data_IF_678880256463
#
_entry.id   IF_678880256463
#
_cell.length_a   1.000
_cell.length_b   1.000
_cell.length_c   1.000
_cell.angle_alpha   90.00
_cell.angle_beta   90.00
_cell.angle_gamma   90.00
#
_symmetry.space_group_name_H-M   'P 1'
#
loop_
_entity.id
_entity.type
_entity.pdbx_description
1 polymer ?
#
# COMPACT_ATOMS: atom_id res chain seq x y z
N UNK A 1 6.69 -50.66 -60.61
CA UNK A 1 6.79 -49.45 -60.17
C UNK A 1 5.04 -49.38 -58.92
N UNK A 2 5.73 -48.97 -57.54
CA UNK A 2 4.79 -48.39 -56.64
C UNK A 2 4.77 -47.10 -55.71
N UNK A 3 4.14 -46.30 -56.31
CA UNK A 3 4.41 -44.62 -55.69
C UNK A 3 3.05 -44.97 -54.44
N UNK A 4 3.91 -44.74 -53.62
CA UNK A 4 3.30 -44.96 -52.03
C UNK A 4 3.28 -43.56 -51.63
N UNK A 5 2.36 -42.91 -51.79
CA UNK A 5 1.89 -41.34 -50.88
C UNK A 5 1.89 -41.60 -49.46
N UNK A 6 3.03 -40.47 -48.96
CA UNK A 6 2.83 -40.30 -47.20
C UNK A 6 2.71 -38.67 -47.22
N UNK A 7 1.60 -38.13 -46.94
CA UNK A 7 0.91 -37.41 -45.87
C UNK A 7 1.71 -37.03 -45.53
N UNK A 8 1.05 -35.41 -45.19
CA UNK A 8 1.63 -34.42 -44.31
C UNK A 8 1.90 -34.45 -43.23
N UNK A 9 2.88 -33.90 -42.55
CA UNK A 9 3.17 -33.79 -40.86
C UNK A 9 2.96 -32.06 -40.95
N UNK A 10 1.61 -31.78 -40.84
CA UNK A 10 1.60 -30.06 -40.42
C UNK A 10 2.37 -30.04 -38.84
N UNK A 11 3.36 -29.63 -38.98
CA UNK A 11 3.79 -29.39 -37.38
C UNK A 11 3.16 -27.89 -37.20
N UNK A 12 2.17 -28.25 -35.74
CA UNK A 12 1.45 -27.18 -35.34
C UNK A 12 2.87 -26.67 -34.68
N UNK A 13 2.75 -24.88 -34.91
CA UNK A 13 3.98 -24.53 -33.92
C UNK A 13 2.52 -24.20 -32.65
N UNK A 14 3.28 -24.99 -31.69
CA UNK A 14 2.69 -24.60 -30.25
C UNK A 14 3.21 -23.31 -30.02
N UNK A 15 2.65 -22.23 -30.09
CA UNK A 15 2.81 -21.04 -29.78
C UNK A 15 3.14 -21.18 -28.23
N UNK A 16 4.42 -21.52 -27.93
CA UNK A 16 5.02 -21.16 -26.56
C UNK A 16 4.27 -19.61 -26.14
N UNK A 17 2.86 -19.97 -25.96
CA UNK A 17 2.92 -19.13 -24.60
C UNK A 17 3.46 -18.66 -23.45
N UNK A 18 4.41 -18.17 -23.77
CA UNK A 18 5.67 -17.88 -22.55
C UNK A 18 4.53 -17.18 -21.73
N UNK A 19 4.37 -17.66 -20.61
CA UNK A 19 4.08 -16.87 -19.56
C UNK A 19 5.06 -15.81 -19.31
N UNK A 20 4.94 -14.63 -19.60
CA UNK A 20 5.63 -13.05 -18.89
C UNK A 20 4.66 -12.46 -17.81
N UNK A 21 5.30 -13.90 -17.14
CA UNK A 21 4.53 -13.37 -15.71
C UNK A 21 4.81 -11.74 -15.80
N UNK A 22 3.78 -10.96 -15.78
CA UNK A 22 4.05 -9.53 -15.62
C UNK A 22 5.13 -9.13 -14.73
N UNK A 23 6.32 -8.82 -14.86
CA UNK A 23 7.42 -8.22 -14.14
C UNK A 23 6.42 -6.98 -13.70
N UNK A 24 5.52 -6.57 -12.80
CA UNK A 24 4.92 -5.88 -11.91
C UNK A 24 5.87 -4.98 -10.66
N UNK A 25 6.61 -4.45 -11.00
CA UNK A 25 7.35 -3.99 -10.17
C UNK A 25 6.69 -3.99 -8.50
N UNK A 26 7.45 -5.27 -8.22
CA UNK A 26 6.68 -5.76 -6.85
C UNK A 26 6.92 -4.81 -5.39
N UNK A 27 6.34 -4.21 -4.93
CA UNK A 27 6.35 -4.25 -3.89
C UNK A 27 7.23 -4.54 -3.01
N UNK A 28 8.26 -5.15 -2.61
CA UNK A 28 9.36 -5.83 -1.60
C UNK A 28 8.88 -5.93 0.06
N UNK A 29 8.80 -6.99 0.38
CA UNK A 29 7.73 -7.56 1.66
C UNK A 29 8.69 -6.40 2.88
N UNK A 30 9.84 -5.82 2.51
CA UNK A 30 10.75 -5.41 3.32
C UNK A 30 10.30 -3.78 3.32
N UNK A 31 9.58 -3.36 2.17
CA UNK A 31 9.62 -2.05 1.70
C UNK A 31 7.74 -2.08 2.53
N UNK A 32 7.03 -3.17 2.37
CA UNK A 32 5.95 -3.13 2.91
C UNK A 32 5.71 -3.00 4.63
N UNK A 33 6.69 -3.80 5.19
CA UNK A 33 7.24 -4.11 6.59
C UNK A 33 7.58 -2.22 7.33
N UNK A 34 8.67 -1.93 6.15
CA UNK A 34 9.06 0.00 6.46
C UNK A 34 7.44 0.70 6.55
N UNK A 35 7.02 0.46 5.64
CA UNK A 35 5.85 1.73 5.42
C UNK A 35 4.71 1.14 6.31
N UNK A 36 4.36 0.07 7.13
CA UNK A 36 3.34 -0.72 8.26
C UNK A 36 3.96 -0.03 9.30
N UNK A 37 5.35 0.02 9.85
CA UNK A 37 5.71 0.56 10.69
C UNK A 37 5.82 2.39 10.76
N UNK A 38 6.27 2.72 9.74
CA UNK A 38 6.19 4.63 9.69
C UNK A 38 4.49 4.92 10.07
N UNK A 39 3.60 3.91 8.99
CA UNK A 39 2.26 4.03 8.97
C UNK A 39 1.62 4.22 10.33
N UNK A 40 1.94 3.11 11.29
CA UNK A 40 1.83 2.75 12.42
C UNK A 40 2.07 3.62 13.80
N UNK A 41 3.35 4.30 13.77
CA UNK A 41 3.94 5.10 14.07
C UNK A 41 3.23 6.40 13.80
N UNK A 42 3.18 6.58 12.75
CA UNK A 42 2.48 8.28 12.60
C UNK A 42 1.18 8.46 13.18
N UNK A 43 -0.44 7.14 13.10
CA UNK A 43 -1.46 6.85 13.47
C UNK A 43 -1.01 7.08 14.94
N UNK A 44 -0.06 6.44 16.06
CA UNK A 44 -0.08 6.48 17.25
C UNK A 44 0.63 7.60 17.81
N UNK A 45 1.35 8.50 16.97
CA UNK A 45 1.81 9.83 17.53
C UNK A 45 0.62 11.05 17.82
N UNK A 46 -0.29 10.68 16.96
CA UNK A 46 -1.31 11.43 16.17
C UNK A 46 -2.96 10.81 17.71
N UNK A 47 -2.98 9.80 17.69
CA UNK A 47 -3.93 9.12 18.49
C UNK A 47 -3.26 8.18 19.27
N UNK A 48 -2.69 8.18 20.21
CA UNK A 48 -2.03 7.17 21.29
C UNK A 48 -3.20 6.46 21.74
N UNK A 49 -4.14 6.89 22.00
CA UNK A 49 -5.19 5.32 22.24
C UNK A 49 -5.21 4.53 21.30
N UNK A 50 -5.31 4.82 20.51
CA UNK A 50 -5.47 3.41 19.08
C UNK A 50 -4.93 1.97 19.76
N UNK A 51 -3.82 2.21 20.37
CA UNK A 51 -3.11 0.48 20.98
C UNK A 51 -4.08 0.37 21.97
N UNK A 52 -4.75 0.73 23.00
CA UNK A 52 -5.78 0.16 23.40
C UNK A 52 -7.22 -0.01 23.40
N UNK A 53 -7.67 0.32 21.93
CA UNK A 53 -9.13 0.37 21.57
C UNK A 53 -9.49 -1.06 20.82
N UNK A 54 -8.77 -2.17 20.54
CA UNK A 54 -8.64 -3.48 20.38
C UNK A 54 -9.75 -3.55 19.25
N UNK A 55 -11.33 -4.12 19.24
CA UNK A 55 -12.35 -4.04 18.67
C UNK A 55 -12.71 -2.56 17.92
N UNK A 56 -12.76 -1.53 19.04
CA UNK A 56 -12.82 -0.54 18.77
C UNK A 56 -12.38 0.80 18.19
N UNK A 57 -10.98 0.05 17.69
CA UNK A 57 -10.06 0.67 15.81
C UNK A 57 -11.17 1.06 15.13
N UNK A 58 -11.91 0.38 14.76
CA UNK A 58 -12.91 0.82 13.31
C UNK A 58 -13.84 2.05 13.62
N UNK A 59 -14.31 1.93 14.73
CA UNK A 59 -15.37 3.27 15.18
C UNK A 59 -14.74 4.46 15.62
N UNK A 60 -13.54 4.30 16.39
CA UNK A 60 -13.16 5.11 16.21
C UNK A 60 -12.39 6.13 14.93
N UNK A 61 -12.41 5.38 14.28
CA UNK A 61 -11.62 5.96 12.25
C UNK A 61 -12.58 6.77 12.20
N UNK A 62 -13.89 5.80 11.82
CA UNK A 62 -15.43 6.66 11.41
C UNK A 62 -15.95 7.75 12.50
N UNK A 63 -15.39 8.22 13.67
CA UNK A 63 -15.67 9.06 14.50
C UNK A 63 -14.90 10.22 13.96
N UNK A 64 -14.15 9.90 13.16
CA UNK A 64 -12.78 10.78 13.22
C UNK A 64 -13.49 12.35 12.31
N UNK A 65 -13.35 13.24 12.34
CA UNK A 65 -13.64 14.29 11.49
C UNK A 65 -13.09 14.40 9.97
N UNK A 66 -13.82 14.90 8.89
CA UNK A 66 -13.19 14.43 7.58
C UNK A 66 -11.82 15.26 6.98
N UNK A 67 -12.10 16.17 7.35
CA UNK A 67 -10.47 16.57 7.20
C UNK A 67 -9.04 15.40 8.13
N UNK A 68 -9.34 14.98 9.27
CA UNK A 68 -8.70 14.58 9.46
C UNK A 68 -8.62 12.79 9.08
N UNK A 69 -9.68 12.72 8.68
CA UNK A 69 -9.43 11.20 7.53
C UNK A 69 -8.78 11.76 6.19
N UNK A 70 -8.90 12.34 5.86
CA UNK A 70 -8.65 13.27 4.78
C UNK A 70 -6.97 13.40 5.07
N UNK A 71 -6.33 13.87 5.62
CA UNK A 71 -4.65 13.70 6.63
C UNK A 71 -4.36 12.34 6.43
N UNK A 72 -4.89 11.77 7.46
CA UNK A 72 -4.63 9.91 7.44
C UNK A 72 -4.30 9.41 6.14
N UNK A 73 -5.39 9.28 5.38
CA UNK A 73 -5.16 9.20 3.89
C UNK A 73 -4.46 9.42 2.98
N UNK A 74 -3.93 10.95 3.37
CA UNK A 74 -2.66 11.39 2.24
C UNK A 74 -1.32 11.13 2.60
N UNK A 75 -1.38 11.75 4.03
CA UNK A 75 0.35 11.14 4.40
C UNK A 75 0.19 9.80 4.92
N UNK A 76 -0.45 9.04 4.71
CA UNK A 76 -0.56 7.35 4.62
C UNK A 76 0.27 7.13 3.01
N UNK A 77 -0.20 7.63 1.94
CA UNK A 77 0.13 7.60 0.68
C UNK A 77 1.29 8.50 0.64
N UNK A 78 1.51 9.44 1.34
CA UNK A 78 3.17 9.75 0.97
C UNK A 78 3.85 8.87 1.87
N UNK A 79 3.89 8.25 2.68
CA UNK A 79 4.68 7.50 3.83
C UNK A 79 4.92 5.93 2.70
N UNK A 80 3.96 5.71 1.88
CA UNK A 80 3.95 4.27 0.74
C UNK A 80 4.88 5.11 -0.32
N UNK A 81 4.40 6.32 -0.45
CA UNK A 81 5.36 6.78 -2.00
C UNK A 81 6.94 6.51 -1.81
N UNK A 82 7.72 6.92 -0.32
CA UNK A 82 8.65 7.27 0.24
C UNK A 82 9.13 5.84 0.05
N UNK A 83 8.53 4.97 0.45
CA UNK A 83 9.04 3.34 0.90
C UNK A 83 9.26 2.59 -0.33
N UNK A 84 8.05 3.10 -1.15
CA UNK A 84 8.71 2.19 -2.55
C UNK A 84 9.00 2.79 -4.06
N UNK A 85 8.54 4.75 -3.79
CA UNK A 85 8.70 5.36 -4.89
C UNK A 85 6.98 5.60 -5.86
N UNK A 86 7.41 6.70 -6.19
CA UNK A 86 5.66 6.94 -7.45
C UNK A 86 5.38 5.65 -8.35
N UNK A 87 6.40 5.51 -8.78
CA UNK A 87 6.22 4.26 -10.00
C UNK A 87 5.71 3.19 -9.73
N UNK A 88 6.05 2.47 -8.37
CA UNK A 88 5.45 1.77 -7.91
C UNK A 88 3.96 1.81 -7.19
N UNK A 89 3.98 3.03 -6.35
CA UNK A 89 2.33 3.50 -6.28
C UNK A 89 1.51 3.57 -7.21
N UNK A 90 2.16 4.43 -7.89
CA UNK A 90 1.18 4.28 -9.06
C UNK A 90 0.62 2.88 -9.55
N UNK A 91 1.64 2.13 -10.03
CA UNK A 91 1.05 0.82 -10.40
C UNK A 91 0.52 -0.13 -9.63
N UNK A 92 0.45 0.42 -8.63
CA UNK A 92 -0.57 -0.40 -7.50
C UNK A 92 -1.80 0.36 -7.60
N UNK A 93 -2.33 1.82 -7.21
CA UNK A 93 -3.76 2.50 -7.82
C UNK A 93 -3.70 1.87 -9.32
N UNK A 94 -3.43 1.25 -10.62
CA UNK A 94 -3.92 1.01 -11.42
C UNK A 94 -3.91 -0.40 -11.93
N UNK A 95 -3.10 -1.41 -11.20
CA UNK A 95 -3.44 -2.52 -11.70
C UNK A 95 -4.00 -3.38 -10.34
N UNK A 96 -4.87 -4.27 -10.91
CA UNK A 96 -5.53 -4.91 -9.78
C UNK A 96 -4.62 -5.65 -8.83
N UNK A 97 -3.70 -7.00 -9.86
CA UNK A 97 -3.24 -7.83 -8.69
C UNK A 97 -2.08 -6.79 -7.92
N UNK A 98 -1.22 -5.91 -8.32
CA UNK A 98 -0.79 -5.13 -7.15
C UNK A 98 -1.23 -4.49 -6.60
N UNK A 99 -2.70 -4.30 -6.33
CA UNK A 99 -3.16 -4.13 -5.28
C UNK A 99 -3.84 -5.14 -4.63
N UNK A 100 -3.84 -6.15 -5.04
CA UNK A 100 -4.15 -7.16 -4.25
C UNK A 100 -3.48 -7.42 -3.35
N UNK A 101 -2.06 -8.13 -3.88
CA UNK A 101 -0.94 -8.01 -3.20
C UNK A 101 -0.94 -7.23 -2.23
N UNK A 102 -0.95 -5.78 -2.32
CA UNK A 102 -0.63 -4.73 -1.65
C UNK A 102 -1.99 -5.22 -0.01
N UNK A 103 -2.56 -5.56 -0.86
CA UNK A 103 -3.77 -5.49 0.96
C UNK A 103 -3.61 -6.89 1.42
N UNK A 104 -3.26 -7.76 1.01
CA UNK A 104 -3.30 -9.04 1.55
C UNK A 104 -1.73 -8.51 2.48
N UNK A 105 -0.67 -7.79 2.19
CA UNK A 105 0.31 -7.66 2.68
C UNK A 105 0.01 -6.96 3.91
N UNK A 106 -0.61 -5.89 3.70
CA UNK A 106 -1.09 -4.68 4.78
C UNK A 106 -1.82 -5.53 5.56
N UNK A 107 -2.87 -6.79 5.26
CA UNK A 107 -3.13 -7.34 6.06
C UNK A 107 -2.66 -7.99 7.25
N UNK A 108 -1.38 -8.62 6.56
CA UNK A 108 -0.42 -9.81 6.84
C UNK A 108 0.24 -8.75 7.93
N UNK A 109 0.50 -8.12 7.88
CA UNK A 109 1.48 -7.26 8.53
C UNK A 109 1.26 -6.18 9.43
N UNK A 110 -0.20 -5.74 9.01
CA UNK A 110 -1.10 -4.62 10.20
C UNK A 110 -1.36 -4.93 11.05
N UNK A 111 -1.03 -5.82 12.05
CA UNK A 111 -1.31 -6.59 13.83
C UNK A 111 -0.31 -5.96 14.59
N UNK A 112 -0.34 -4.80 14.63
CA UNK A 112 0.46 -3.57 15.42
C UNK A 112 1.75 -3.52 15.71
N UNK A 113 2.47 -2.52 15.56
CA UNK A 113 3.32 -2.10 16.62
C UNK A 113 3.79 -0.75 15.58
N UNK A 114 3.79 0.59 16.24
CA UNK A 114 5.17 0.90 17.66
C UNK A 114 4.80 0.54 19.17
N UNK A 115 5.69 -0.19 19.64
CA UNK A 115 6.13 0.21 21.26
C UNK A 115 6.96 1.13 21.78
N UNK A 116 7.82 1.59 21.16
CA UNK A 116 8.74 3.25 21.12
C UNK A 116 8.60 3.98 20.16
N UNK A 117 8.04 5.52 20.32
CA UNK A 117 7.66 6.56 19.33
C UNK A 117 9.18 7.02 19.34
N UNK A 118 9.50 7.22 17.92
CA UNK A 118 10.25 8.31 17.57
C UNK A 118 9.99 9.97 18.22
N UNK A 119 10.71 10.82 19.07
CA UNK A 119 9.80 11.58 19.34
C UNK A 119 10.25 13.34 18.47
N UNK A 120 10.83 13.24 17.77
CA UNK A 120 11.16 13.68 16.15
C UNK A 120 10.08 13.54 15.30
N UNK A 121 9.66 12.43 15.03
CA UNK A 121 9.07 11.85 13.74
C UNK A 121 7.82 12.13 14.40
N UNK A 122 7.38 12.20 15.91
CA UNK A 122 5.75 12.65 15.75
C UNK A 122 6.10 14.32 16.23
N UNK A 123 6.91 14.80 16.66
CA UNK A 123 6.71 16.56 16.22
C UNK A 123 6.74 16.64 14.50
N UNK A 124 7.09 15.86 13.71
CA UNK A 124 7.33 16.39 12.40
C UNK A 124 5.65 16.15 11.80
N UNK A 125 4.98 14.93 12.18
CA UNK A 125 4.19 13.98 12.23
C UNK A 125 2.87 15.18 12.22
N UNK A 126 3.19 15.81 13.81
CA UNK A 126 1.69 16.57 14.40
C UNK A 126 2.22 17.84 13.34
N UNK A 127 3.36 18.37 13.42
CA UNK A 127 3.15 19.20 12.55
C UNK A 127 2.74 19.41 11.20
N UNK A 128 2.54 18.33 10.34
CA UNK A 128 2.27 18.17 9.48
C UNK A 128 0.82 18.33 9.22
N UNK A 129 0.00 17.49 10.20
CA UNK A 129 -1.36 17.25 10.48
C UNK A 129 -1.59 18.93 10.52
N UNK A 130 -1.31 19.35 11.69
CA UNK A 130 -1.75 20.96 11.89
C UNK A 130 -1.40 21.65 10.85
N UNK A 131 -0.69 21.77 9.76
CA UNK A 131 -0.02 22.78 8.61
C UNK A 131 -1.62 22.31 7.52
N UNK A 132 -1.70 21.25 7.28
CA UNK A 132 -2.63 20.38 6.52
C UNK A 132 -4.16 20.73 6.96
N UNK A 133 -4.15 20.69 8.58
CA UNK A 133 -5.54 21.05 8.62
C UNK A 133 -5.93 22.74 8.90
N UNK A 134 -4.87 23.54 8.84
CA UNK A 134 -4.79 24.84 9.10
C UNK A 134 -5.25 25.48 7.73
N UNK A 135 -5.48 24.48 6.64
CA UNK A 135 -5.23 24.99 5.01
C UNK A 135 -7.00 24.75 4.75
N UNK A 136 -7.51 23.63 5.87
CA UNK A 136 -8.63 23.26 5.95
C UNK A 136 -9.87 23.95 6.60
N UNK A 137 -9.24 24.89 7.76
CA UNK A 137 -9.70 25.25 8.85
C UNK A 137 -9.41 27.20 8.56
N UNK A 138 -9.38 27.88 6.92
CA UNK A 138 -8.99 29.11 6.84
C UNK A 138 -10.34 29.80 5.84
N UNK A 139 -11.21 28.32 5.56
CA UNK A 139 -12.30 28.44 4.83
C UNK A 139 -13.32 29.50 5.86
N UNK A 140 -13.04 30.96 6.28
CA UNK A 140 -14.26 31.44 6.84
C UNK A 140 -15.36 32.00 5.79
#
# INVERSE_FOLDING_TARGET
MFKSSLVLFSAAALAACSGSQPTFQTISDKQMQAYIVAANQAEQCLYPQIQQMNNQVHAFYESLPINETAFLHTYSDELLKQEIGETAFDNIQRNTQAREYFEKQFTRLNHSKPTKLNPQFCAETRLKQREFLGQYGRVI
#
